data_IF_678115927345
#
_entry.id   IF_678115927345
#
_cell.length_a   1.000
_cell.length_b   1.000
_cell.length_c   1.000
_cell.angle_alpha   90.00
_cell.angle_beta   90.00
_cell.angle_gamma   90.00
#
_symmetry.space_group_name_H-M   'P 1'
#
loop_
_entity.id
_entity.type
_entity.pdbx_description
1 polymer ?
#
# COMPACT_ATOMS: atom_id res chain seq x y z
N UNK A 1 7.67 10.88 -16.49
CA UNK A 1 6.50 9.50 -16.64
C UNK A 1 6.21 9.83 -15.03
N UNK A 2 4.29 10.47 -15.26
CA UNK A 2 3.74 10.95 -13.95
C UNK A 2 3.13 9.13 -14.08
N UNK A 3 3.24 8.55 -12.73
CA UNK A 3 2.62 7.04 -12.31
C UNK A 3 1.58 7.42 -12.25
N UNK A 4 0.62 6.94 -12.97
CA UNK A 4 -0.99 6.85 -12.51
C UNK A 4 -1.08 6.05 -11.10
N UNK A 5 -1.59 6.55 -10.02
CA UNK A 5 -2.01 6.38 -9.09
C UNK A 5 -2.35 5.05 -9.70
N UNK A 6 -1.90 4.01 -9.14
CA UNK A 6 -1.35 2.32 -8.91
C UNK A 6 -2.37 2.10 -7.90
N UNK A 7 -3.71 1.66 -7.87
CA UNK A 7 -4.92 1.07 -7.00
C UNK A 7 -3.93 0.11 -5.96
N UNK A 8 -4.12 0.27 -4.79
CA UNK A 8 -3.14 -0.75 -3.53
C UNK A 8 -3.80 -2.28 -3.82
N UNK A 9 -4.71 -2.36 -4.06
CA UNK A 9 -5.32 -3.95 -4.55
C UNK A 9 -4.85 -4.61 -5.74
N UNK A 10 -4.35 -3.25 -6.97
CA UNK A 10 -3.43 -3.91 -7.94
C UNK A 10 -2.28 -4.10 -7.56
N UNK A 11 -1.44 -3.11 -6.95
CA UNK A 11 0.05 -3.26 -6.22
C UNK A 11 0.12 -4.53 -5.39
N UNK A 12 -0.86 -5.08 -4.52
CA UNK A 12 -1.09 -5.94 -3.24
C UNK A 12 -1.34 -7.35 -4.21
N UNK A 13 -1.67 -7.58 -5.79
CA UNK A 13 -2.23 -8.71 -6.45
C UNK A 13 -0.29 -8.75 -7.09
N UNK A 14 -0.02 -7.57 -7.61
CA UNK A 14 1.46 -7.74 -7.90
C UNK A 14 2.67 -8.22 -7.38
N UNK A 15 2.49 -7.88 -5.98
CA UNK A 15 3.04 -8.31 -4.56
C UNK A 15 2.83 -9.89 -4.41
N UNK A 16 1.73 -9.98 -4.77
CA UNK A 16 1.59 -11.77 -4.42
C UNK A 16 0.70 -11.95 -3.17
N UNK A 17 0.32 -11.18 -2.87
CA UNK A 17 -0.30 -10.97 -1.21
C UNK A 17 -1.60 -11.15 -1.28
N UNK A 18 -2.15 -12.14 -0.53
CA UNK A 18 -3.36 -12.40 -0.20
C UNK A 18 -4.00 -10.70 0.89
N UNK A 19 -4.96 -10.50 1.09
CA UNK A 19 -5.94 -9.65 2.12
C UNK A 19 -5.25 -9.58 3.12
N UNK A 20 -5.47 -11.08 3.51
CA UNK A 20 -4.62 -11.52 4.82
C UNK A 20 -3.59 -11.03 4.96
N UNK A 21 -2.19 -11.20 3.77
CA UNK A 21 -0.81 -11.24 4.35
C UNK A 21 -0.53 -10.03 3.99
N UNK A 22 -1.37 -8.80 3.26
CA UNK A 22 -0.87 -7.42 3.15
C UNK A 22 -1.67 -6.83 5.48
N UNK A 23 -2.84 -7.82 4.96
CA UNK A 23 -2.87 -6.84 6.81
C UNK A 23 -1.93 -7.16 7.68
N UNK A 24 -1.18 -8.57 8.29
CA UNK A 24 -0.33 -9.06 8.55
C UNK A 24 0.68 -8.18 8.90
N UNK A 25 1.41 -7.89 7.40
CA UNK A 25 2.13 -7.03 7.27
C UNK A 25 2.10 -5.47 7.70
N UNK A 26 0.81 -4.64 7.40
CA UNK A 26 0.82 -3.25 7.58
C UNK A 26 0.70 -3.10 9.28
N UNK A 27 -0.22 -4.27 9.79
CA UNK A 27 -0.42 -4.86 11.52
C UNK A 27 1.14 -4.43 11.89
N UNK A 28 2.04 -5.39 11.23
CA UNK A 28 3.44 -5.54 12.31
C UNK A 28 4.26 -4.46 12.29
N UNK A 29 3.77 -3.38 11.13
CA UNK A 29 4.36 -1.85 11.13
C UNK A 29 3.67 -0.99 12.03
N UNK A 30 2.85 -1.14 12.81
CA UNK A 30 1.97 -0.52 13.91
C UNK A 30 0.87 -0.02 13.64
N UNK A 31 0.02 -0.63 12.46
CA UNK A 31 -1.05 -0.45 11.96
C UNK A 31 -2.53 -1.24 12.24
N UNK A 32 -3.27 -0.38 13.01
CA UNK A 32 -4.20 -1.04 13.87
C UNK A 32 -5.71 -0.79 12.91
N UNK A 33 -5.58 -0.46 11.35
CA UNK A 33 -7.33 -0.82 11.08
C UNK A 33 -7.50 -2.02 11.31
N UNK A 34 -8.83 -2.17 11.31
CA UNK A 34 -9.26 -3.91 10.99
C UNK A 34 -9.33 -4.53 9.79
N UNK A 35 -8.64 -5.29 9.52
CA UNK A 35 -8.51 -6.33 8.07
C UNK A 35 -10.05 -5.80 7.06
N UNK A 36 -10.83 -5.79 7.49
CA UNK A 36 -12.28 -5.63 6.04
C UNK A 36 -12.34 -4.20 5.96
N UNK A 37 -11.79 -3.14 6.87
CA UNK A 37 -11.35 -1.92 6.69
C UNK A 37 -10.22 -1.80 5.71
N UNK A 38 -9.11 -2.09 5.98
CA UNK A 38 -7.99 -2.48 4.98
C UNK A 38 -8.35 -2.63 3.57
N UNK A 39 -8.99 -3.40 3.73
CA UNK A 39 -9.62 -4.26 2.20
C UNK A 39 -10.44 -3.25 1.48
N UNK A 40 -11.55 -2.54 2.43
CA UNK A 40 -12.24 -1.73 2.13
C UNK A 40 -11.07 -0.25 1.23
N UNK A 41 -10.48 0.13 1.92
CA UNK A 41 -9.07 1.06 1.31
C UNK A 41 -8.85 0.41 0.20
N UNK A 42 -7.74 -0.64 0.63
CA UNK A 42 -7.43 -1.35 -1.23
C UNK A 42 -8.51 -1.26 -1.99
N UNK A 43 -9.70 -1.77 -2.59
CA UNK A 43 -10.79 -1.13 -3.07
C UNK A 43 -11.13 0.00 -3.13
N UNK A 44 -10.58 1.32 -2.64
CA UNK A 44 -10.79 2.67 -3.06
C UNK A 44 -12.45 2.89 -2.39
N UNK A 45 -12.92 1.79 -1.40
CA UNK A 45 -14.19 2.27 -0.59
C UNK A 45 -14.23 3.11 0.42
N UNK A 46 -12.93 3.27 1.12
CA UNK A 46 -12.50 3.79 1.94
C UNK A 46 -11.64 4.83 2.06
N UNK A 47 -11.06 5.81 2.55
CA UNK A 47 -9.97 6.96 2.47
C UNK A 47 -9.31 6.04 3.70
N UNK A 48 -7.98 6.01 3.50
CA UNK A 48 -6.96 5.80 4.85
C UNK A 48 -6.47 7.00 5.27
N UNK A 49 -6.21 7.76 6.52
CA UNK A 49 -5.07 8.31 6.62
C UNK A 49 -3.65 8.37 6.01
N UNK A 50 -3.43 9.38 5.95
CA UNK A 50 -1.85 9.65 4.95
C UNK A 50 -0.81 8.63 5.90
N UNK A 51 -0.72 8.73 7.30
CA UNK A 51 -0.16 7.86 7.85
C UNK A 51 -0.35 6.29 7.88
N UNK A 52 -1.84 5.73 7.60
CA UNK A 52 -1.81 4.82 7.15
C UNK A 52 -1.96 3.97 6.00
N UNK A 53 -1.45 5.06 4.82
CA UNK A 53 -1.56 4.64 3.43
C UNK A 53 0.09 4.41 3.43
N UNK A 54 1.14 5.26 4.18
CA UNK A 54 2.15 5.41 3.59
C UNK A 54 2.60 3.60 4.62
N UNK A 55 1.83 3.18 5.67
CA UNK A 55 1.89 1.82 5.94
C UNK A 55 2.07 0.91 5.01
N UNK A 56 0.64 1.60 4.41
CA UNK A 56 0.48 0.20 3.45
C UNK A 56 1.50 0.14 2.69
N UNK A 57 1.93 1.37 1.82
CA UNK A 57 2.54 1.55 0.66
C UNK A 57 4.29 1.00 1.10
N UNK A 58 4.14 1.21 2.22
CA UNK A 58 5.42 0.47 2.92
C UNK A 58 5.53 -1.03 2.74
N UNK A 59 4.65 -1.57 3.59
CA UNK A 59 4.70 -2.83 3.43
C UNK A 59 4.21 -3.68 1.83
N UNK A 60 3.59 -3.11 0.85
CA UNK A 60 3.93 -3.37 -0.59
C UNK A 60 5.36 -3.09 -0.90
N UNK A 61 6.04 -2.13 -0.82
CA UNK A 61 6.99 -1.48 -1.20
C UNK A 61 8.60 -2.78 -0.95
N UNK A 62 8.25 -3.25 0.70
CA UNK A 62 9.07 -3.66 1.30
C UNK A 62 8.70 -5.52 0.31
N UNK A 63 7.70 -6.07 0.19
CA UNK A 63 7.45 -6.76 -0.91
C UNK A 63 7.96 -6.78 -2.08
N UNK A 64 7.60 -5.83 -2.37
CA UNK A 64 8.53 -5.78 -3.94
C UNK A 64 9.94 -5.89 -3.95
N UNK A 65 10.73 -5.61 -3.05
CA UNK A 65 12.10 -5.48 -2.61
C UNK A 65 12.38 -7.05 -2.54
N UNK A 66 11.94 -7.30 -1.87
CA UNK A 66 12.00 -9.36 -1.18
C UNK A 66 12.07 -9.82 -2.63
N UNK A 67 11.03 -9.11 -3.45
CA UNK A 67 11.10 -9.88 -5.06
C UNK A 67 11.76 -9.24 -5.92
N UNK A 68 13.11 -9.03 -5.57
CA UNK A 68 13.98 -8.32 -6.24
C UNK A 68 13.50 -6.99 -6.93
N UNK A 69 12.35 -6.40 -7.08
CA UNK A 69 11.47 -5.42 -7.89
C UNK A 69 12.07 -3.76 -6.80
N UNK A 70 12.12 -2.64 -7.57
CA UNK A 70 12.25 -1.23 -6.73
C UNK A 70 10.82 -0.51 -6.51
N UNK A 71 10.51 -0.51 -5.45
CA UNK A 71 9.57 0.31 -4.89
C UNK A 71 8.68 1.22 -5.78
N UNK A 72 7.41 0.05 -6.63
CA UNK A 72 6.77 0.60 -7.46
C UNK A 72 5.57 1.47 -7.35
N UNK A 73 5.17 1.74 -5.41
CA UNK A 73 4.27 2.19 -5.19
C UNK A 73 4.44 3.66 -4.28
N UNK A 74 4.50 4.66 -4.57
CA UNK A 74 4.74 5.80 -3.93
C UNK A 74 3.99 6.55 -2.85
N UNK A 75 4.84 7.07 -2.00
CA UNK A 75 4.41 7.50 -0.62
C UNK A 75 3.25 8.69 -0.65
N UNK A 76 2.75 9.42 0.30
CA UNK A 76 1.51 10.20 0.28
C UNK A 76 2.53 11.89 -0.17
N UNK A 77 3.77 11.79 0.35
CA UNK A 77 4.73 12.67 -0.25
C UNK A 77 5.16 12.96 -1.35
N UNK A 78 5.34 11.93 -2.13
CA UNK A 78 5.81 11.51 -3.30
C UNK A 78 4.67 12.26 -4.81
N UNK A 79 3.63 11.72 -3.85
CA UNK A 79 2.45 12.59 -4.70
C UNK A 79 2.09 14.00 -4.86
N UNK A 80 2.59 14.41 -3.41
CA UNK A 80 2.13 16.13 -3.45
C UNK A 80 3.61 17.26 -4.14
N UNK A 81 4.51 16.43 -5.05
CA UNK A 81 5.86 17.18 -4.94
C UNK A 81 5.91 16.99 -7.07
N UNK A 82 5.07 18.04 -7.16
CA UNK A 82 5.73 19.10 -9.07
C UNK A 82 4.76 20.43 -8.79
N UNK A 83 5.88 21.27 -8.84
CA UNK A 83 5.67 22.83 -9.17
C UNK A 83 5.86 22.26 -10.76
#
# INVERSE_FOLDING_TARGET
>A
MTSRPESLDLARQDAGLSQYDLWVRYFALGGMTPSLELEAVCHGAMVATDHDRDRIVHALNERFTELGRNHPVPYSEDTGKHP
#
